data_IF_078481816599
#
_entry.id   IF_078481816599
#
_cell.length_a   1.000
_cell.length_b   1.000
_cell.length_c   1.000
_cell.angle_alpha   90.00
_cell.angle_beta   90.00
_cell.angle_gamma   90.00
#
_symmetry.space_group_name_H-M   'P 1'
#
loop_
_entity.id
_entity.type
_entity.pdbx_description
1 polymer ?
#
# COMPACT_ATOMS: atom_id res chain seq x y z
N UNK A 1 6.82 13.54 12.11
CA UNK A 1 6.91 12.95 11.05
C UNK A 1 7.08 12.08 10.66
N UNK A 2 8.29 11.61 10.93
CA UNK A 2 8.62 10.10 10.39
C UNK A 2 8.19 8.91 10.83
N UNK A 3 7.12 8.83 11.90
CA UNK A 3 6.96 8.44 12.89
C UNK A 3 5.56 7.85 11.86
N UNK A 4 4.41 8.65 11.35
CA UNK A 4 3.52 8.33 10.37
C UNK A 4 4.03 7.34 9.05
N UNK A 5 4.75 7.82 8.42
CA UNK A 5 5.38 7.50 7.43
C UNK A 5 5.85 5.88 7.74
N UNK A 6 6.40 5.53 8.94
CA UNK A 6 7.18 4.16 9.39
C UNK A 6 5.86 3.50 9.42
N UNK A 7 4.51 4.00 10.19
CA UNK A 7 3.60 3.13 10.59
C UNK A 7 2.58 2.57 8.77
N UNK A 8 2.61 3.51 7.77
CA UNK A 8 2.14 3.64 6.89
C UNK A 8 3.10 2.41 6.10
N UNK A 9 4.57 2.33 6.27
CA UNK A 9 5.39 1.75 5.44
C UNK A 9 5.05 0.09 6.42
N UNK A 10 5.02 -0.15 7.25
CA UNK A 10 4.85 -1.29 8.02
C UNK A 10 3.68 -2.00 7.99
N UNK A 11 2.52 -1.00 7.99
CA UNK A 11 0.93 -1.49 7.78
C UNK A 11 1.26 -2.36 6.22
N UNK A 12 1.14 -1.24 4.73
CA UNK A 12 1.16 -1.46 3.69
C UNK A 12 2.85 -3.02 3.59
N UNK A 13 3.44 -2.87 3.92
CA UNK A 13 4.93 -3.67 4.68
C UNK A 13 3.89 -5.26 4.88
N UNK A 14 3.30 -5.15 5.86
CA UNK A 14 2.61 -6.40 6.39
C UNK A 14 1.07 -6.60 5.71
N UNK A 15 0.60 -6.33 4.89
CA UNK A 15 -0.80 -6.28 4.37
C UNK A 15 0.01 -7.37 2.48
N UNK A 16 1.00 -6.86 2.04
CA UNK A 16 1.58 -7.40 1.54
C UNK A 16 1.90 -8.82 1.83
N UNK A 17 2.86 -9.00 3.00
CA UNK A 17 3.04 -10.05 3.60
C UNK A 17 2.32 -11.06 3.41
N UNK A 18 0.99 -10.79 4.29
CA UNK A 18 0.19 -11.36 4.96
C UNK A 18 -0.91 -12.07 3.05
N UNK A 19 -1.28 -11.00 2.17
CA UNK A 19 -1.33 -11.66 0.80
C UNK A 19 -0.71 -12.78 0.11
N UNK A 20 0.60 -12.76 0.36
CA UNK A 20 1.28 -13.21 0.31
C UNK A 20 1.41 -14.87 0.71
N UNK A 21 0.96 -14.85 2.11
CA UNK A 21 0.86 -16.01 2.75
C UNK A 21 -0.55 -16.67 2.61
N UNK A 22 -1.33 -15.94 2.23
CA UNK A 22 -2.99 -16.36 2.21
C UNK A 22 -2.93 -16.94 0.38
N UNK A 23 -2.14 -15.82 -0.96
CA UNK A 23 -2.22 -16.30 -2.02
C UNK A 23 -1.43 -18.44 -2.29
N UNK A 24 -0.99 -18.35 -0.89
CA UNK A 24 0.00 -20.01 -0.80
C UNK A 24 1.30 -19.89 -2.09
N UNK A 25 1.79 -18.89 -1.76
CA UNK A 25 3.26 -18.76 -2.14
C UNK A 25 4.28 -18.90 -1.51
N UNK A 26 4.97 -19.98 -1.81
CA UNK A 26 6.32 -19.66 -0.68
C UNK A 26 6.74 -18.50 -0.05
N UNK A 27 6.47 -18.52 1.28
CA UNK A 27 7.83 -16.66 1.46
C UNK A 27 9.05 -16.83 0.61
N UNK A 28 9.69 -17.54 0.37
CA UNK A 28 11.17 -17.85 -0.62
C UNK A 28 10.81 -17.73 -1.48
N UNK A 29 10.20 -17.33 -2.52
CA UNK A 29 9.62 -17.63 -3.70
C UNK A 29 8.96 -16.59 -4.13
N UNK A 30 9.07 -15.29 -4.24
CA UNK A 30 8.75 -14.33 -4.15
C UNK A 30 8.26 -13.76 -5.66
N UNK A 31 8.43 -14.54 -6.39
CA UNK A 31 8.58 -14.44 -8.23
C UNK A 31 7.19 -14.28 -8.97
N UNK A 32 6.24 -14.74 -8.54
CA UNK A 32 5.50 -15.18 -8.90
C UNK A 32 4.28 -13.55 -8.63
N UNK A 33 4.15 -13.26 -7.52
CA UNK A 33 3.75 -12.03 -7.18
C UNK A 33 4.34 -10.90 -7.80
N UNK A 34 5.47 -11.06 -8.37
CA UNK A 34 6.43 -9.77 -9.04
C UNK A 34 5.11 -9.99 -10.46
N UNK A 35 4.99 -10.86 -10.83
CA UNK A 35 4.27 -11.29 -12.28
C UNK A 35 3.21 -10.88 -11.74
N UNK A 36 2.32 -11.37 -10.77
CA UNK A 36 0.77 -10.82 -10.82
C UNK A 36 0.60 -9.03 -10.74
N UNK A 37 0.03 -8.90 -11.47
CA UNK A 37 -0.41 -7.09 -11.40
C UNK A 37 -1.37 -6.89 -9.98
N UNK A 38 -0.64 -6.37 -9.01
CA UNK A 38 -1.51 -6.33 -7.73
C UNK A 38 -2.55 -5.95 -7.86
N UNK A 39 -3.68 -6.61 -7.59
CA UNK A 39 -4.90 -6.15 -8.56
C UNK A 39 -5.40 -5.09 -7.77
N UNK A 40 -6.39 -4.26 -8.49
CA UNK A 40 -6.97 -2.25 -7.98
C UNK A 40 -8.10 -3.14 -6.65
N UNK A 41 -8.12 -4.10 -6.69
CA UNK A 41 -8.70 -4.52 -5.30
C UNK A 41 -8.33 -4.47 -3.87
N UNK A 42 -7.20 -5.45 -4.28
CA UNK A 42 -5.87 -5.35 -3.23
C UNK A 42 -5.28 -3.93 -2.53
N UNK A 43 -4.69 -3.44 -3.54
CA UNK A 43 -4.19 -1.47 -3.30
C UNK A 43 -5.37 -0.76 -2.28
N UNK A 44 -6.98 -1.11 -2.79
CA UNK A 44 -8.12 -0.97 -2.39
C UNK A 44 -8.19 -1.09 -0.60
N UNK A 45 -7.49 -2.39 -0.50
CA UNK A 45 -8.16 -3.11 0.63
C UNK A 45 -6.88 -2.74 1.90
N UNK A 46 -5.86 -2.53 1.06
CA UNK A 46 -4.73 -1.58 1.66
C UNK A 46 -4.95 -0.52 2.01
N UNK A 47 -5.40 0.68 1.22
CA UNK A 47 -6.07 1.78 1.88
C UNK A 47 -6.64 2.13 2.48
N UNK A 48 -7.66 1.10 2.95
CA UNK A 48 -8.62 1.08 3.74
C UNK A 48 -8.13 0.73 5.42
N UNK A 49 -7.00 0.06 5.14
CA UNK A 49 -6.16 0.22 6.78
C UNK A 49 -5.49 1.48 6.78
N UNK A 50 -4.92 2.07 5.58
CA UNK A 50 -4.43 3.61 6.04
C UNK A 50 -5.07 4.29 6.30
N UNK A 51 -6.47 4.25 5.83
CA UNK A 51 -7.31 5.33 6.11
C UNK A 51 -8.09 5.19 7.34
N UNK A 52 -8.02 4.04 7.82
CA UNK A 52 -8.69 3.95 9.21
C UNK A 52 -7.42 4.42 10.55
N UNK A 53 -6.45 4.16 10.14
CA UNK A 53 -4.70 4.40 11.02
C UNK A 53 -4.73 6.04 10.99
N UNK A 54 -4.69 6.89 9.61
CA UNK A 54 -5.32 8.14 9.74
C UNK A 54 -6.47 8.51 9.39
N UNK A 55 -7.49 7.51 10.48
CA UNK A 55 -8.73 8.41 10.49
C UNK A 55 -9.18 9.32 9.09
N UNK A 56 -9.16 9.06 7.70
CA UNK A 56 -8.65 9.64 6.25
C UNK A 56 -10.07 9.08 5.70
N UNK A 57 -9.77 10.13 4.58
CA UNK A 57 -10.86 9.32 3.12
C UNK A 57 -10.47 9.60 2.17
N UNK A 58 -8.90 8.68 1.62
CA UNK A 58 -8.26 8.73 1.12
C UNK A 58 -8.25 8.29 -0.48
N UNK A 59 -8.37 8.62 -1.64
CA UNK A 59 -9.16 8.16 -2.78
C UNK A 59 -8.22 7.21 -3.33
N UNK A 60 -8.22 5.97 -3.23
CA UNK A 60 -7.82 4.95 -3.57
C UNK A 60 -7.10 4.92 -4.97
N UNK A 61 -8.07 5.32 -6.14
CA UNK A 61 -8.02 5.70 -7.62
C UNK A 61 -7.03 7.14 -7.68
N UNK A 62 -6.72 7.76 -6.94
CA UNK A 62 -5.67 8.83 -7.05
C UNK A 62 -4.46 8.88 -6.64
N UNK A 63 -3.66 7.52 -5.73
CA UNK A 63 -2.68 7.22 -5.44
C UNK A 63 -2.38 5.86 -5.85
N UNK A 64 -3.44 5.10 -6.38
CA UNK A 64 -3.55 4.35 -6.97
C UNK A 64 -2.79 4.16 -8.46
N UNK A 65 -1.33 3.32 -9.12
CA UNK A 65 -1.31 3.17 -9.93
C UNK A 65 -2.26 2.24 -11.28
N UNK A 66 -2.90 3.15 -11.86
CA UNK A 66 -3.18 1.97 -13.19
C UNK A 66 -2.03 1.56 -13.96
N UNK A 67 -2.00 0.09 -13.29
CA UNK A 67 -1.45 -0.97 -14.32
C UNK A 67 -0.49 -1.71 -13.27
N UNK A 68 -0.79 -1.69 -12.10
CA UNK A 68 -0.37 -2.10 -10.17
C UNK A 68 1.30 -2.36 -9.99
N UNK A 69 1.34 -2.98 -9.67
CA UNK A 69 3.12 -2.41 -8.78
C UNK A 69 3.80 -3.85 -9.07
N UNK A 70 4.86 -3.75 -9.38
CA UNK A 70 6.01 -4.87 -9.89
C UNK A 70 6.22 -5.38 -8.62
N UNK A 71 7.06 -4.40 -7.75
CA UNK A 71 7.72 -5.12 -6.67
C UNK A 71 6.84 -4.53 -5.18
N UNK A 72 7.23 -5.33 -3.72
CA UNK A 72 6.55 -4.91 -2.59
C UNK A 72 7.35 -3.43 -2.56
N UNK A 73 8.22 -3.13 -2.66
CA UNK A 73 8.98 -1.81 -2.23
C UNK A 73 8.32 -0.91 -2.86
N UNK A 74 8.23 -1.20 -4.18
CA UNK A 74 7.62 0.00 -5.22
C UNK A 74 6.26 0.08 -4.95
N UNK A 75 5.23 -1.02 -3.92
CA UNK A 75 3.90 -0.51 -3.63
C UNK A 75 3.87 -0.09 -2.76
N UNK A 76 5.10 -0.33 -1.51
CA UNK A 76 5.22 0.44 -0.42
C UNK A 76 5.41 1.95 -0.35
N UNK A 77 6.54 2.10 -1.11
CA UNK A 77 6.98 3.55 -1.75
C UNK A 77 6.27 4.21 -1.97
N UNK A 78 5.33 3.86 -2.98
CA UNK A 78 4.75 4.96 -3.95
C UNK A 78 3.38 5.07 -3.63
N UNK A 79 2.78 4.32 -2.22
CA UNK A 79 1.84 4.60 -1.55
C UNK A 79 1.59 5.72 -0.75
N UNK A 80 3.25 5.12 0.40
CA UNK A 80 3.27 6.03 1.34
C UNK A 80 3.83 7.24 1.13
N UNK A 81 4.48 7.87 -0.01
CA UNK A 81 4.20 8.73 -0.78
C UNK A 81 3.23 9.90 -1.36
N UNK A 82 2.37 9.01 -1.82
CA UNK A 82 1.23 9.84 -2.50
C UNK A 82 -0.03 9.82 -0.97
N UNK A 83 -0.05 8.79 -0.20
CA UNK A 83 -0.77 8.80 1.39
C UNK A 83 0.02 10.38 2.01
N UNK A 84 1.24 10.64 2.01
CA UNK A 84 2.00 11.51 2.60
C UNK A 84 1.36 13.01 2.38
N UNK A 85 1.76 12.67 1.08
CA UNK A 85 1.26 13.99 0.22
C UNK A 85 -0.44 14.61 0.36
N UNK A 86 -0.94 13.84 -0.26
CA UNK A 86 -2.31 14.18 0.48
C UNK A 86 -2.71 14.26 1.38
N UNK A 87 -2.01 13.60 2.68
CA UNK A 87 -2.28 14.11 4.16
C UNK A 87 -1.78 15.31 4.34
N UNK A 88 -0.40 15.82 3.80
CA UNK A 88 -0.46 17.37 3.66
C UNK A 88 -0.58 18.20 2.98
N UNK A 89 -1.43 18.01 1.85
CA UNK A 89 -2.32 18.87 1.19
C UNK A 89 -3.40 19.44 2.20
N UNK A 90 -3.99 17.78 2.84
CA UNK A 90 -5.21 18.62 3.32
C UNK A 90 -5.45 18.51 4.55
N UNK A 91 -3.76 18.84 5.38
CA UNK A 91 -3.68 18.71 6.65
C UNK A 91 -4.45 19.82 7.32
N UNK A 92 -4.85 21.26 7.12
CA UNK A 92 -5.40 22.20 7.27
C UNK A 92 -7.02 22.43 7.08
N UNK A 93 -7.79 20.97 7.33
CA UNK A 93 -8.83 20.88 7.00
C UNK A 93 -9.32 20.14 8.20
#
# INVERSE_FOLDING_TARGET
MGDKKQEIEASLGRFWDEMAIELGEDPQDTGALVGAPLDSLTAMEAMLEIDKLLNRKIPADTVIRKGGYESKEQFVEHLTAEVLKYVAEHADD
#
